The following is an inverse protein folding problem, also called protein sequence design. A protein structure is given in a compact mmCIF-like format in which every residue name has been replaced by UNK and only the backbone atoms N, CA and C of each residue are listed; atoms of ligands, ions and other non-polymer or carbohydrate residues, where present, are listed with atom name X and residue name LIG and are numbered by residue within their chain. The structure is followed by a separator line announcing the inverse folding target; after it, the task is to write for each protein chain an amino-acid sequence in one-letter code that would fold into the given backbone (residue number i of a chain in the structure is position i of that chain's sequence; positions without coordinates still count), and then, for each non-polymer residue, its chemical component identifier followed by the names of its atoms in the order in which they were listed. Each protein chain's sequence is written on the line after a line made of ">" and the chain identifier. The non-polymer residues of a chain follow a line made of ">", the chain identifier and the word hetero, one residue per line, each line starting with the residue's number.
data_IF_849035314959
#
_entry.id   IF_849035314959
#
_cell.length_a   1.000
_cell.length_b   1.000
_cell.length_c   1.000
_cell.angle_alpha   90.00
_cell.angle_beta   90.00
_cell.angle_gamma   90.00
#
_symmetry.space_group_name_H-M   'P 1'
#
loop_
_entity.id
_entity.type
_entity.pdbx_description
1 polymer ?
#
# COMPACT_ATOMS: atom_id res chain seq x y z
N UNK A 1 0.54 46.64 24.14
CA UNK A 1 0.10 44.77 24.20
C UNK A 1 1.02 44.17 23.73
N UNK A 2 1.31 43.19 24.44
CA UNK A 2 2.59 42.19 23.80
C UNK A 2 1.44 41.62 22.99
N UNK A 3 1.98 41.06 21.65
CA UNK A 3 1.69 40.33 20.77
C UNK A 3 2.02 38.79 21.18
N UNK A 4 0.78 37.92 21.15
CA UNK A 4 1.62 36.71 21.73
C UNK A 4 2.20 36.26 20.29
N UNK A 5 3.08 35.57 20.31
CA UNK A 5 4.15 34.93 19.05
C UNK A 5 3.40 33.53 19.04
N UNK A 6 3.02 32.78 19.98
CA UNK A 6 2.05 31.53 19.50
C UNK A 6 0.88 31.28 18.41
N UNK A 7 0.61 32.99 17.86
CA UNK A 7 -0.41 32.44 17.22
C UNK A 7 0.00 33.26 15.63
N UNK A 8 0.75 33.23 15.26
CA UNK A 8 1.39 33.51 13.85
C UNK A 8 2.14 32.22 13.18
N UNK A 9 1.22 32.27 12.00
CA UNK A 9 1.61 31.14 11.00
C UNK A 9 2.66 31.82 10.51
N UNK A 10 3.88 30.85 10.49
CA UNK A 10 5.44 30.53 9.92
C UNK A 10 5.17 30.75 8.42
N UNK A 11 4.41 30.00 7.79
CA UNK A 11 4.03 29.04 6.19
C UNK A 11 2.45 29.16 6.01
N UNK A 12 2.45 29.77 4.37
CA UNK A 12 1.22 30.12 3.76
C UNK A 12 0.54 28.89 3.02
N UNK A 13 -0.83 28.68 3.03
CA UNK A 13 -1.27 27.92 2.12
C UNK A 13 -0.76 28.16 0.52
N UNK A 14 -0.47 27.16 -0.69
CA UNK A 14 0.25 26.85 -1.36
C UNK A 14 1.56 26.66 -1.41
N UNK A 15 2.16 27.42 -0.11
CA UNK A 15 3.77 26.78 -0.02
C UNK A 15 4.35 25.59 -0.15
N UNK A 16 5.37 25.22 -0.75
CA UNK A 16 6.11 24.28 -0.83
C UNK A 16 7.54 24.03 0.19
N UNK A 17 6.77 22.83 1.12
CA UNK A 17 7.75 22.70 2.26
C UNK A 17 8.44 21.28 1.92
N UNK A 18 9.56 21.02 3.54
CA UNK A 18 9.97 20.09 3.43
C UNK A 18 9.25 19.79 4.78
N UNK A 19 8.45 18.54 4.95
CA UNK A 19 7.63 17.73 6.38
C UNK A 19 8.46 16.86 6.65
N UNK A 20 8.08 16.87 8.32
CA UNK A 20 8.84 15.27 8.66
C UNK A 20 7.21 14.23 8.48
N UNK A 21 7.97 13.38 8.37
CA UNK A 21 6.94 11.96 8.24
C UNK A 21 7.36 11.13 9.15
N UNK A 22 7.37 10.70 10.23
CA UNK A 22 8.27 9.56 10.75
C UNK A 22 9.56 10.24 10.99
N UNK A 23 11.03 9.20 10.76
CA UNK A 23 12.46 9.91 11.13
C UNK A 23 12.94 10.58 10.01
N UNK A 24 12.29 10.79 8.89
CA UNK A 24 12.59 11.33 7.61
C UNK A 24 11.72 12.41 7.19
N UNK A 25 12.28 13.47 6.60
CA UNK A 25 11.83 14.78 5.54
C UNK A 25 11.47 14.37 4.06
N UNK A 26 9.99 14.38 3.61
CA UNK A 26 9.37 14.36 2.46
C UNK A 26 8.86 15.57 1.90
N UNK A 27 9.21 15.59 0.55
CA UNK A 27 8.62 17.19 0.22
C UNK A 27 7.63 17.14 0.03
N UNK A 28 6.90 18.38 0.42
CA UNK A 28 5.14 18.43 0.16
C UNK A 28 4.60 19.99 0.19
N UNK A 29 3.41 20.05 0.04
CA UNK A 29 2.91 21.28 -0.16
C UNK A 29 2.07 21.79 1.17
N UNK A 30 1.63 22.62 1.38
CA UNK A 30 0.84 23.04 1.92
C UNK A 30 -0.80 23.63 1.65
N UNK A 31 -1.58 22.94 2.00
CA UNK A 31 -2.82 22.86 1.13
C UNK A 31 -4.08 24.37 1.98
N UNK A 32 -3.76 24.00 3.54
CA UNK A 32 -4.40 24.90 4.51
C UNK A 32 -3.83 25.18 5.78
N UNK A 33 -4.55 26.29 6.42
CA UNK A 33 -3.88 26.61 7.50
C UNK A 33 -4.60 26.95 8.83
N UNK A 34 -4.56 26.29 10.02
CA UNK A 34 -5.91 26.95 10.84
C UNK A 34 -5.13 27.10 12.20
N UNK A 35 -5.82 27.97 12.96
CA UNK A 35 -5.22 28.43 14.50
C UNK A 35 -6.10 27.11 14.89
N UNK A 36 -5.67 26.33 15.66
CA UNK A 36 -5.97 25.68 17.04
C UNK A 36 -6.45 25.93 18.74
N UNK A 37 -6.98 25.97 19.42
CA UNK A 37 -6.91 26.47 20.05
C UNK A 37 -7.64 25.83 21.61
N UNK A 38 -6.85 25.64 22.82
CA UNK A 38 -7.34 24.29 23.80
C UNK A 38 -8.55 24.84 24.78
N UNK A 39 -9.49 25.08 24.12
CA UNK A 39 -10.73 25.31 24.73
C UNK A 39 -11.41 24.45 23.88
N UNK A 40 -11.69 23.40 23.19
CA UNK A 40 -12.13 23.24 21.32
C UNK A 40 -11.69 21.73 22.18
N UNK A 41 -12.50 20.47 22.60
CA UNK A 41 -12.50 19.47 23.09
C UNK A 41 -12.34 18.84 21.95
N UNK A 42 -12.16 18.90 21.18
CA UNK A 42 -12.09 17.85 19.74
C UNK A 42 -10.65 18.07 19.42
N UNK A 43 -9.98 19.15 20.39
CA UNK A 43 -8.41 19.79 19.58
C UNK A 43 -7.31 19.70 20.70
N UNK A 44 -6.57 18.41 20.47
CA UNK A 44 -5.74 18.24 21.50
C UNK A 44 -4.52 19.33 21.98
N UNK A 45 -4.40 19.37 20.81
CA UNK A 45 -3.03 20.67 20.77
C UNK A 45 -3.56 22.14 20.12
N UNK A 46 -2.74 23.15 20.68
CA UNK A 46 -2.63 24.84 20.15
C UNK A 46 -1.79 24.95 19.74
N UNK A 47 -2.27 26.06 18.39
CA UNK A 47 -1.32 26.81 17.67
C UNK A 47 -1.37 26.73 16.19
N UNK A 48 -0.81 27.43 15.35
CA UNK A 48 -0.29 26.98 13.96
C UNK A 48 -0.54 25.17 13.45
N UNK A 49 -1.39 25.16 12.91
CA UNK A 49 -1.56 23.59 12.43
C UNK A 49 -2.19 23.84 10.81
N UNK A 50 -1.01 22.93 10.20
CA UNK A 50 -1.27 22.96 8.61
C UNK A 50 -1.81 21.51 8.17
N UNK A 51 -2.77 21.62 6.89
CA UNK A 51 -3.15 20.74 6.32
C UNK A 51 -2.13 20.46 5.17
N UNK A 52 -1.12 19.45 5.33
CA UNK A 52 0.03 18.76 4.11
C UNK A 52 -0.32 17.53 3.12
N UNK A 53 -0.42 18.14 1.96
CA UNK A 53 0.27 17.18 1.10
C UNK A 53 1.58 16.11 0.59
N UNK A 54 1.47 15.20 0.82
CA UNK A 54 3.29 14.81 0.65
C UNK A 54 3.37 14.52 -1.15
N UNK A 55 4.53 15.18 -1.86
CA UNK A 55 4.56 14.92 -2.98
C UNK A 55 4.73 13.45 -3.26
N UNK A 56 3.98 12.97 -4.57
CA UNK A 56 4.23 11.77 -5.30
C UNK A 56 3.20 10.79 -4.78
N UNK A 57 2.97 11.21 -2.83
CA UNK A 57 1.98 10.35 -2.71
C UNK A 57 0.64 10.62 -3.49
N UNK A 58 0.05 9.26 -3.91
CA UNK A 58 -0.95 9.58 -4.86
C UNK A 58 -2.34 10.23 -4.12
N UNK A 59 -3.08 11.35 -4.59
CA UNK A 59 -3.95 11.73 -4.23
C UNK A 59 -4.85 11.38 -5.51
N UNK A 60 -5.38 10.10 -5.37
CA UNK A 60 -6.43 8.76 -5.97
C UNK A 60 -7.29 9.45 -7.20
N UNK A 61 -7.33 10.15 -7.56
CA UNK A 61 -8.33 10.86 -8.79
C UNK A 61 -7.81 10.23 -10.16
N UNK A 62 -8.93 9.71 -10.62
CA UNK A 62 -9.25 10.20 -12.56
C UNK A 62 -10.47 10.46 -12.62
N UNK A 63 -10.43 11.88 -13.06
CA UNK A 63 -11.79 12.25 -13.44
C UNK A 63 -12.95 11.39 -14.38
N UNK A 64 -13.73 11.59 -14.41
CA UNK A 64 -14.66 12.77 -14.27
C UNK A 64 -15.89 13.55 -13.28
N UNK A 65 -15.66 14.29 -13.07
CA UNK A 65 -16.81 15.28 -12.36
C UNK A 65 -17.22 14.67 -11.22
N UNK A 66 -16.52 14.99 -9.99
CA UNK A 66 -16.81 14.90 -8.55
C UNK A 66 -18.13 15.00 -8.43
N UNK A 67 -18.78 13.67 -7.27
CA UNK A 67 -19.65 13.70 -5.71
C UNK A 67 -18.88 13.96 -5.42
N UNK A 68 -18.16 14.84 -4.57
CA UNK A 68 -17.83 15.90 -3.80
C UNK A 68 -17.67 14.96 -2.44
N UNK A 69 -16.29 15.91 -2.00
CA UNK A 69 -16.03 15.82 -0.80
C UNK A 69 -15.39 15.08 0.14
N UNK A 70 -16.38 13.77 0.30
CA UNK A 70 -15.86 12.62 1.18
C UNK A 70 -15.29 11.61 0.70
N UNK A 71 -13.90 11.63 -0.23
CA UNK A 71 -12.97 11.18 0.22
C UNK A 71 -11.43 11.72 -0.37
N UNK A 72 -11.55 12.84 0.77
CA UNK A 72 -10.30 13.53 0.60
C UNK A 72 -9.33 13.00 1.32
N UNK A 73 -8.59 12.84 0.13
CA UNK A 73 -6.85 12.30 0.52
C UNK A 73 -6.48 11.57 1.48
N UNK A 74 -6.45 9.95 1.78
CA UNK A 74 -6.05 9.29 2.38
C UNK A 74 -4.27 9.98 2.57
N UNK A 75 -4.00 10.61 2.63
CA UNK A 75 -2.63 11.05 2.43
C UNK A 75 -2.25 12.69 3.35
N UNK A 76 -3.36 13.45 3.16
CA UNK A 76 -2.84 14.49 3.83
C UNK A 76 -3.21 14.66 4.99
N UNK A 77 -2.47 15.39 5.67
CA UNK A 77 -2.19 15.02 7.24
C UNK A 77 -2.17 16.51 7.81
N UNK A 78 -2.60 16.49 8.81
CA UNK A 78 -3.00 18.12 9.97
C UNK A 78 -1.41 18.04 10.67
N UNK A 79 -0.72 18.93 10.53
CA UNK A 79 0.85 18.87 11.13
C UNK A 79 0.53 20.11 12.29
N UNK A 80 1.78 20.26 12.94
CA UNK A 80 2.10 21.01 13.91
C UNK A 80 3.07 22.37 12.98
N UNK A 81 3.51 23.04 13.73
CA UNK A 81 4.37 24.05 12.85
C UNK A 81 5.95 23.00 13.03
N UNK A 82 6.54 22.40 14.09
CA UNK A 82 7.53 21.71 14.25
C UNK A 82 7.92 20.64 13.50
N UNK A 83 6.84 20.29 12.53
CA UNK A 83 7.28 19.08 11.74
C UNK A 83 7.37 19.73 9.85
N UNK A 84 7.03 21.13 10.28
CA UNK A 84 7.83 21.85 8.74
C UNK A 84 8.74 22.38 8.97
N UNK A 85 9.67 22.15 7.58
CA UNK A 85 10.72 23.13 7.65
C UNK A 85 11.11 23.94 6.23
N UNK A 86 11.04 25.12 5.75
CA UNK A 86 11.30 25.96 4.95
C UNK A 86 12.20 25.26 3.59
N UNK A 87 11.42 25.57 2.34
CA UNK A 87 12.53 25.08 1.09
C UNK A 87 13.37 25.72 0.92
N UNK A 88 14.84 25.34 1.92
CA UNK A 88 15.91 25.93 1.49
C UNK A 88 16.83 24.84 1.60
N UNK A 89 18.08 25.15 1.06
CA UNK A 89 19.55 24.25 0.66
C UNK A 89 20.26 23.62 1.77
N UNK A 90 19.83 24.32 3.11
CA UNK A 90 20.38 23.69 4.23
C UNK A 90 19.45 22.19 4.39
N UNK A 91 18.08 22.97 4.51
CA UNK A 91 17.15 21.47 4.96
C UNK A 91 17.19 20.94 3.96
N UNK A 92 17.20 20.62 2.53
CA UNK A 92 17.72 20.04 1.23
C UNK A 92 19.11 18.84 1.90
N UNK A 93 20.03 20.03 2.37
CA UNK A 93 20.98 18.96 3.03
C UNK A 93 20.80 17.95 4.09
N UNK A 94 19.62 18.40 4.75
CA UNK A 94 19.40 17.96 6.03
C UNK A 94 18.72 16.68 5.92
N UNK A 95 17.84 16.71 4.33
CA UNK A 95 16.77 16.23 4.11
C UNK A 95 17.99 14.40 3.49
N UNK A 96 19.11 14.82 2.59
CA UNK A 96 20.05 14.67 1.57
C UNK A 96 20.47 13.40 3.08
N UNK A 97 20.93 13.90 3.79
CA UNK A 97 21.74 13.58 5.19
C UNK A 97 20.90 12.30 5.85
N UNK A 98 19.29 12.25 6.45
CA UNK A 98 18.65 11.69 6.86
C UNK A 98 18.29 10.55 6.34
N UNK A 99 18.14 10.68 5.03
CA UNK A 99 18.16 9.70 3.77
C UNK A 99 18.97 8.44 3.63
N UNK A 100 20.47 9.29 4.26
CA UNK A 100 22.16 8.34 3.87
C UNK A 100 21.57 7.55 5.44
N UNK A 101 22.22 8.31 6.24
CA UNK A 101 21.92 8.21 7.77
C UNK A 101 20.93 6.93 7.50
N UNK A 102 19.65 6.84 7.55
CA UNK A 102 19.14 5.98 7.34
C UNK A 102 19.25 4.15 7.03
N UNK A 103 19.82 4.72 5.11
CA UNK A 103 20.22 3.67 4.98
C UNK A 103 21.98 3.15 5.37
N UNK A 104 22.77 3.98 5.71
CA UNK A 104 23.64 3.45 6.58
C UNK A 104 23.37 2.46 7.87
N UNK A 105 22.30 2.70 8.54
CA UNK A 105 21.79 2.43 10.03
C UNK A 105 21.32 1.01 9.49
N UNK A 106 20.36 0.55 8.53
CA UNK A 106 20.38 -0.65 7.69
C UNK A 106 21.11 -1.35 7.40
N UNK A 107 22.71 -0.86 7.02
CA UNK A 107 23.28 -1.81 6.67
C UNK A 107 24.64 -1.89 7.54
N UNK A 108 24.19 -1.54 8.53
CA UNK A 108 25.15 -1.60 10.25
C UNK A 108 24.18 -3.04 10.84
N UNK A 109 22.89 -3.31 10.79
CA UNK A 109 22.50 -4.40 11.46
C UNK A 109 22.36 -5.80 10.98
N UNK A 110 22.92 -6.39 9.60
CA UNK A 110 22.50 -7.32 8.61
C UNK A 110 24.49 -7.87 9.08
N UNK A 111 25.14 -7.51 9.82
CA UNK A 111 26.68 -7.85 10.56
C UNK A 111 26.30 -8.69 11.77
N UNK A 112 26.58 -10.12 11.92
CA UNK A 112 26.84 -10.66 13.45
C UNK A 112 27.99 -10.75 13.79
N UNK A 113 28.04 -10.44 15.62
CA UNK A 113 29.06 -10.26 15.65
C UNK A 113 29.98 -11.72 15.42
N UNK A 114 31.31 -11.96 15.57
CA UNK A 114 32.46 -12.49 16.37
C UNK A 114 33.12 -12.10 16.91
N UNK A 115 33.99 -12.41 17.99
CA UNK A 115 34.51 -11.92 19.28
C UNK A 115 36.35 -12.08 18.64
N UNK A 116 36.77 -11.27 19.68
CA UNK A 116 38.25 -11.52 19.17
C UNK A 116 39.26 -12.50 19.33
N UNK A 117 40.35 -12.40 18.78
CA UNK A 117 41.45 -12.49 20.02
C UNK A 117 42.69 -11.25 18.72
N UNK A 118 43.87 -11.64 19.87
CA UNK A 118 44.82 -10.23 19.29
C UNK A 118 45.91 -11.28 18.83
N UNK A 119 47.12 -10.28 18.07
CA UNK A 119 48.49 -10.34 17.92
C UNK A 119 49.35 -9.30 16.64
N UNK A 120 50.15 -8.59 17.14
CA UNK A 120 51.02 -7.61 16.61
C UNK A 120 51.55 -8.09 15.19
N UNK A 121 51.50 -6.96 13.99
CA UNK A 121 52.30 -7.79 13.28
C UNK A 121 53.94 -7.44 13.15
N UNK A 122 54.69 -7.85 12.13
CA UNK A 122 56.15 -7.22 11.83
C UNK A 122 56.70 -8.21 10.71
N UNK A 123 57.13 -7.18 9.70
CA UNK A 123 57.88 -7.56 8.62
C UNK A 123 58.69 -9.11 8.63
N UNK A 124 59.28 -9.76 7.80
CA UNK A 124 59.95 -9.49 6.50
C UNK A 124 60.42 -10.13 5.32
N UNK A 125 61.50 -10.12 4.29
CA UNK A 125 61.73 -10.37 3.21
C UNK A 125 62.15 -11.61 2.71
N UNK A 126 61.84 -12.81 2.07
CA UNK A 126 62.89 -13.62 1.42
C UNK A 126 62.21 -14.76 0.17
N UNK A 127 62.38 -14.28 -0.88
CA UNK A 127 63.26 -14.63 -2.01
C UNK A 127 62.84 -16.09 -2.52
N UNK A 128 63.52 -15.76 -3.94
CA UNK A 128 62.98 -17.27 -4.96
C UNK A 128 64.28 -18.30 -4.76
N UNK A 129 64.55 -19.45 -5.52
CA UNK A 129 63.55 -19.46 -6.89
C UNK A 129 63.30 -20.88 -6.81
N UNK A 130 62.70 -21.17 -8.22
CA UNK A 130 62.64 -22.87 -9.02
C UNK A 130 61.77 -23.83 -8.16
N UNK A 131 61.05 -24.76 -8.88
CA UNK A 131 61.05 -25.24 -10.48
C UNK A 131 60.50 -25.95 -11.32
N UNK A 132 60.17 -26.19 -12.24
CA UNK A 132 59.89 -27.88 -13.28
C UNK A 132 58.41 -27.52 -13.74
N UNK A 133 58.54 -27.49 -15.48
CA UNK A 133 57.81 -28.49 -16.24
C UNK A 133 56.41 -28.45 -15.75
N UNK A 134 55.23 -28.86 -17.55
CA UNK A 134 55.60 -28.67 -18.60
C UNK A 134 54.35 -28.80 -19.44
N UNK A 135 54.13 -28.81 -20.51
CA UNK A 135 53.24 -29.04 -21.54
C UNK A 135 52.19 -28.14 -21.77
N UNK A 136 51.28 -28.10 -22.66
CA UNK A 136 52.03 -27.53 -24.30
C UNK A 136 51.08 -26.59 -25.08
N UNK A 137 51.58 -26.28 -26.38
CA UNK A 137 50.90 -25.24 -27.34
C UNK A 137 50.33 -26.44 -27.81
N UNK A 138 49.96 -25.78 -29.45
CA UNK A 138 50.35 -25.09 -30.77
C UNK A 138 48.81 -25.27 -31.62
N UNK A 139 48.05 -24.36 -32.56
CA UNK A 139 49.18 -23.14 -33.14
C UNK A 139 48.24 -22.30 -33.63
N UNK A 140 48.19 -21.55 -34.64
CA UNK A 140 48.77 -20.98 -35.67
C UNK A 140 48.45 -19.18 -36.00
N UNK A 141 49.43 -18.84 -36.94
CA UNK A 141 49.26 -17.61 -37.41
C UNK A 141 49.95 -17.76 -38.90
N UNK A 142 49.53 -16.39 -39.90
CA UNK A 142 50.16 -16.04 -40.73
C UNK A 142 49.52 -14.65 -41.80
N UNK A 143 50.15 -13.10 -41.06
CA UNK A 143 49.07 -12.49 -41.88
C UNK A 143 49.73 -11.53 -43.45
N UNK A 144 49.09 -10.44 -43.97
CA UNK A 144 49.36 -9.16 -44.96
C UNK A 144 48.65 -8.43 -44.65
N UNK A 145 49.47 -7.15 -44.92
CA UNK A 145 49.25 -6.30 -45.25
C UNK A 145 48.91 -5.19 -46.12
N UNK A 146 48.82 -4.16 -46.84
CA UNK A 146 48.92 -3.40 -47.30
C UNK A 146 47.97 -2.08 -47.56
N UNK A 147 48.05 -0.76 -48.29
CA UNK A 147 47.03 0.65 -47.37
C UNK A 147 47.04 1.60 -48.30
N UNK A 148 46.24 2.78 -48.18
CA UNK A 148 46.33 3.61 -48.67
C UNK A 148 44.69 4.72 -48.79
N UNK A 149 44.38 5.88 -48.26
CA UNK A 149 44.97 6.73 -47.41
C UNK A 149 44.23 7.63 -47.08
N UNK A 150 44.22 8.68 -46.22
CA UNK A 150 43.91 9.96 -45.55
C UNK A 150 42.27 10.19 -45.72
N UNK A 151 41.81 11.13 -44.99
CA UNK A 151 42.76 12.06 -44.12
C UNK A 151 41.74 12.80 -43.04
N UNK A 152 43.15 13.74 -42.03
CA UNK A 152 42.02 14.77 -40.84
C UNK A 152 41.77 14.25 -39.14
N UNK A 153 42.82 14.32 -38.71
CA UNK A 153 42.85 14.91 -37.52
C UNK A 153 42.01 14.76 -35.81
N UNK A 154 43.14 14.45 -35.01
CA UNK A 154 43.18 14.92 -34.16
C UNK A 154 41.74 14.92 -33.19
N UNK A 155 41.92 14.30 -31.72
CA UNK A 155 42.46 14.56 -30.59
C UNK A 155 42.38 12.97 -30.04
N UNK A 156 42.81 13.62 -28.36
CA UNK A 156 43.78 12.33 -27.35
C UNK A 156 42.78 12.42 -25.97
N UNK A 157 42.25 11.39 -25.62
CA UNK A 157 42.00 11.28 -24.47
C UNK A 157 41.91 9.30 -24.18
N UNK A 158 42.79 9.18 -22.67
CA UNK A 158 43.44 8.47 -22.62
C UNK A 158 43.05 7.74 -21.42
N UNK A 159 42.70 6.59 -20.26
CA UNK A 159 42.34 6.55 -19.29
C UNK A 159 41.17 6.28 -18.49
N UNK A 160 40.37 5.57 -17.88
CA UNK A 160 40.84 3.90 -17.37
C UNK A 160 39.67 3.51 -17.51
N UNK A 161 40.15 1.95 -17.45
CA UNK A 161 39.07 0.46 -17.21
C UNK A 161 38.07 0.55 -15.75
N UNK A 162 36.98 0.15 -15.72
CA UNK A 162 36.28 -0.02 -14.45
C UNK A 162 35.89 -1.63 -14.63
N UNK A 163 36.95 -2.62 -13.80
CA UNK A 163 36.28 -3.91 -14.14
C UNK A 163 35.22 -3.87 -13.05
N UNK A 164 34.32 -5.37 -14.04
CA UNK A 164 32.78 -5.41 -13.21
C UNK A 164 32.93 -6.08 -11.76
N UNK A 165 32.92 -5.29 -10.90
CA UNK A 165 32.21 -5.74 -9.60
C UNK A 165 31.01 -5.90 -9.61
N UNK A 166 30.06 -6.79 -10.27
CA UNK A 166 28.73 -7.57 -9.78
C UNK A 166 28.91 -7.57 -8.39
N UNK A 167 28.27 -6.51 -7.86
CA UNK A 167 27.75 -6.64 -6.44
C UNK A 167 26.29 -7.31 -6.68
N UNK A 168 26.00 -8.59 -6.01
CA UNK A 168 25.23 -9.09 -6.09
C UNK A 168 23.62 -7.56 -5.57
N UNK A 169 23.12 -7.00 -5.98
CA UNK A 169 22.04 -6.64 -5.44
C UNK A 169 21.41 -7.34 -4.39
N UNK A 170 21.40 -7.20 -2.88
CA UNK A 170 20.22 -8.00 -2.29
C UNK A 170 18.91 -8.05 -2.84
N UNK A 171 18.82 -9.48 -2.69
CA UNK A 171 17.42 -9.77 -3.74
C UNK A 171 16.40 -9.05 -3.22
N UNK A 172 16.11 -8.23 -3.65
CA UNK A 172 14.57 -7.42 -2.55
C UNK A 172 13.57 -8.43 -2.84
N UNK A 173 13.04 -8.97 -1.92
CA UNK A 173 12.83 -9.95 -2.23
C UNK A 173 10.85 -9.39 -2.88
N UNK A 174 10.29 -9.89 -3.83
CA UNK A 174 9.41 -8.88 -4.84
C UNK A 174 8.36 -9.16 -3.92
N UNK A 175 7.86 -9.20 -3.21
CA UNK A 175 6.93 -8.92 -2.38
C UNK A 175 5.53 -9.09 -3.03
N UNK A 176 5.24 -10.19 -3.15
CA UNK A 176 3.82 -10.65 -4.15
C UNK A 176 2.94 -9.80 -4.44
N UNK A 177 2.22 -9.15 -5.19
CA UNK A 177 1.47 -8.18 -5.54
C UNK A 177 0.20 -8.97 -5.69
N UNK A 178 -0.73 -8.94 -4.84
CA UNK A 178 -1.90 -9.95 -4.90
C UNK A 178 -2.74 -8.92 -5.76
N UNK A 179 -2.54 -8.40 -7.25
CA UNK A 179 -3.80 -8.19 -7.92
C UNK A 179 -4.81 -8.78 -8.74
N UNK A 180 -5.89 -8.58 -7.57
CA UNK A 180 -7.14 -8.89 -7.72
C UNK A 180 -8.00 -8.18 -8.86
N UNK A 181 -8.68 -8.79 -10.19
CA UNK A 181 -9.16 -8.29 -11.26
C UNK A 181 -10.64 -8.04 -10.78
N UNK A 182 -10.69 -6.85 -10.18
CA UNK A 182 -12.54 -7.18 -10.15
C UNK A 182 -13.56 -7.20 -11.53
N UNK A 183 -14.45 -7.99 -11.92
CA UNK A 183 -14.86 -7.94 -13.26
C UNK A 183 -15.90 -6.61 -13.76
N UNK A 184 -15.80 -6.06 -14.25
CA UNK A 184 -16.52 -4.69 -14.79
C UNK A 184 -17.44 -4.60 -14.84
N UNK A 185 -18.80 -5.50 -14.89
CA UNK A 185 -20.10 -5.52 -14.34
C UNK A 185 -19.91 -5.53 -12.51
N UNK A 186 -19.08 -5.79 -11.84
CA UNK A 186 -18.93 -6.02 -10.38
C UNK A 186 -18.50 -4.46 -10.15
N UNK A 187 -17.39 -3.87 -10.86
CA UNK A 187 -17.20 -2.49 -10.76
C UNK A 187 -18.36 -1.11 -10.87
N UNK A 188 -19.08 -1.89 -12.20
CA UNK A 188 -20.33 -0.73 -12.16
C UNK A 188 -21.40 -1.03 -10.54
N UNK A 189 -21.57 -2.21 -10.14
CA UNK A 189 -22.25 -2.16 -9.02
C UNK A 189 -21.46 -1.72 -7.48
N UNK A 190 -20.29 -1.42 -7.53
CA UNK A 190 -19.77 -0.61 -6.33
C UNK A 190 -20.05 0.83 -7.23
N UNK A 191 -20.11 1.06 -8.24
CA UNK A 191 -20.49 2.91 -8.62
C UNK A 191 -21.92 2.93 -8.44
N UNK A 192 -22.82 1.61 -8.52
CA UNK A 192 -24.28 1.85 -8.31
C UNK A 192 -24.61 2.31 -6.73
N UNK A 193 -23.74 0.92 -5.61
CA UNK A 193 -23.80 1.14 -4.14
C UNK A 193 -23.27 2.47 -3.71
N UNK A 194 -22.25 3.14 -4.22
CA UNK A 194 -21.65 4.24 -4.30
C UNK A 194 -22.69 5.44 -4.35
N UNK A 195 -23.13 5.82 -5.41
CA UNK A 195 -24.28 6.50 -5.92
C UNK A 195 -25.36 6.36 -4.92
N UNK A 196 -26.07 5.53 -4.49
CA UNK A 196 -27.38 5.24 -3.65
C UNK A 196 -26.96 5.86 -2.51
N UNK A 197 -25.50 5.47 -1.73
CA UNK A 197 -25.30 5.70 -0.23
C UNK A 197 -25.13 7.11 0.08
N UNK A 198 -23.60 7.58 -0.83
CA UNK A 198 -23.27 9.25 -0.54
C UNK A 198 -23.83 10.23 -1.03
N UNK A 199 -24.70 10.08 -2.52
CA UNK A 199 -25.42 10.94 -3.18
C UNK A 199 -27.02 11.26 -3.18
N UNK A 200 -27.65 9.50 -2.96
CA UNK A 200 -29.09 9.57 -2.74
C UNK A 200 -29.28 9.54 -1.33
N UNK A 201 -28.49 9.38 -0.30
CA UNK A 201 -28.34 9.16 1.09
C UNK A 201 -29.89 8.19 1.44
N UNK A 202 -29.45 6.63 0.04
CA UNK A 202 -30.39 5.60 1.12
C UNK A 202 -29.01 4.88 1.79
N UNK A 203 -29.67 3.51 2.09
CA UNK A 203 -29.32 2.52 3.28
C UNK A 203 -29.14 1.05 2.49
N UNK A 204 -28.54 0.58 2.60
CA UNK A 204 -28.47 -0.97 2.74
C UNK A 204 -29.72 -1.58 3.43
N UNK A 205 -30.73 -2.32 3.35
CA UNK A 205 -31.71 -2.74 4.18
C UNK A 205 -30.95 -4.12 5.24
N UNK A 206 -30.69 -3.92 6.40
CA UNK A 206 -30.05 -4.62 7.44
C UNK A 206 -31.10 -5.34 8.26
N UNK A 207 -30.62 -6.84 8.61
CA UNK A 207 -30.29 -7.98 8.23
C UNK A 207 -30.25 -7.99 6.67
N UNK A 208 -29.31 -8.54 6.19
CA UNK A 208 -29.52 -8.75 4.59
C UNK A 208 -29.90 -10.58 4.74
N UNK A 209 -30.19 -10.76 3.24
CA UNK A 209 -30.57 -11.72 3.14
C UNK A 209 -30.21 -12.37 0.82
N UNK A 210 -29.25 -12.44 1.39
CA UNK A 210 -28.36 -13.64 1.66
C UNK A 210 -27.75 -13.08 2.49
N UNK A 211 -27.06 -13.46 3.91
CA UNK A 211 -26.22 -12.78 4.27
C UNK A 211 -24.08 -12.98 3.86
N UNK A 212 -23.55 -12.37 4.22
CA UNK A 212 -21.80 -12.89 4.08
C UNK A 212 -21.65 -14.02 4.49
N UNK A 213 -22.00 -14.64 5.24
CA UNK A 213 -22.17 -16.56 5.98
C UNK A 213 -22.16 -17.21 4.86
N UNK A 214 -23.94 -17.02 4.76
CA UNK A 214 -24.73 -17.70 3.74
C UNK A 214 -24.38 -17.75 2.73
N UNK A 215 -23.61 -16.57 1.79
CA UNK A 215 -22.68 -16.34 0.88
C UNK A 215 -21.48 -17.25 0.66
N UNK A 216 -20.84 -17.27 1.33
CA UNK A 216 -19.69 -17.91 1.72
C UNK A 216 -20.15 -19.62 1.15
N UNK A 217 -20.89 -20.02 2.11
CA UNK A 217 -21.60 -21.26 2.50
C UNK A 217 -22.00 -21.78 0.92
N UNK A 218 -22.98 -21.19 -0.01
CA UNK A 218 -23.71 -21.19 -1.06
C UNK A 218 -22.46 -21.36 -2.17
N UNK A 219 -21.42 -20.36 -2.00
CA UNK A 219 -20.11 -20.47 -3.11
C UNK A 219 -19.49 -21.93 -2.55
N UNK A 220 -19.42 -22.70 -1.17
CA UNK A 220 -18.70 -23.56 -0.58
C UNK A 220 -19.16 -24.98 -1.69
N UNK A 221 -20.66 -25.22 -1.68
CA UNK A 221 -21.80 -26.01 -1.85
C UNK A 221 -21.35 -25.96 -3.22
N UNK A 222 -21.74 -25.08 -4.02
CA UNK A 222 -21.45 -24.84 -5.28
C UNK A 222 -19.97 -25.40 -5.72
N UNK A 223 -19.32 -25.21 -5.36
CA UNK A 223 -17.74 -26.04 -5.28
C UNK A 223 -17.71 -26.86 -5.50
N UNK A 224 -18.29 -27.72 -4.28
CA UNK A 224 -18.06 -28.84 -3.87
C UNK A 224 -19.25 -29.87 -5.01
N UNK A 225 -19.82 -29.37 -5.42
CA UNK A 225 -20.71 -29.78 -6.52
C UNK A 225 -19.98 -29.88 -7.88
N UNK A 226 -19.01 -28.96 -8.03
CA UNK A 226 -18.09 -28.87 -9.07
C UNK A 226 -16.87 -29.97 -8.45
N UNK A 227 -16.85 -29.52 -7.55
CA UNK A 227 -15.50 -30.94 -6.84
C UNK A 227 -15.85 -32.11 -7.30
N UNK A 228 -16.74 -32.50 -7.10
CA UNK A 228 -17.12 -34.01 -7.67
C UNK A 228 -17.39 -34.54 -8.89
N UNK A 229 -17.30 -33.82 -9.39
CA UNK A 229 -16.98 -33.93 -11.03
C UNK A 229 -15.72 -33.62 -11.45
N UNK A 230 -14.33 -33.60 -10.48
CA UNK A 230 -13.28 -33.34 -10.03
C UNK A 230 -12.64 -34.29 -9.62
N UNK A 231 -13.08 -35.35 -8.69
CA UNK A 231 -12.29 -36.39 -7.53
C UNK A 231 -10.62 -35.57 -7.27
N UNK A 232 -10.91 -34.51 -6.68
CA UNK A 232 -9.80 -33.58 -5.95
C UNK A 232 -9.43 -32.72 -4.43
N UNK A 233 -9.50 -34.08 -3.26
CA UNK A 233 -10.51 -33.36 -2.24
C UNK A 233 -9.30 -32.24 -1.75
N UNK A 234 -8.00 -32.23 -1.79
CA UNK A 234 -7.19 -31.09 -1.34
C UNK A 234 -7.55 -29.58 -1.57
N UNK A 235 -8.67 -29.57 -2.51
CA UNK A 235 -8.96 -28.13 -2.89
C UNK A 235 -9.92 -28.18 -1.66
N UNK A 236 -10.68 -29.26 -1.37
CA UNK A 236 -12.07 -28.85 -0.35
C UNK A 236 -11.41 -28.26 1.12
N UNK A 237 -10.33 -28.14 1.37
CA UNK A 237 -9.63 -27.81 2.53
C UNK A 237 -8.33 -26.47 2.76
N UNK A 238 -8.33 -26.24 1.16
CA UNK A 238 -7.95 -25.17 0.74
C UNK A 238 -9.06 -23.96 0.84
N UNK A 239 -9.95 -24.59 -0.02
CA UNK A 239 -11.26 -23.23 0.03
C UNK A 239 -11.86 -22.37 1.35
N UNK A 240 -11.96 -24.25 1.84
CA UNK A 240 -12.56 -23.64 3.61
C UNK A 240 -11.51 -22.92 4.32
N UNK A 241 -10.18 -22.85 4.42
CA UNK A 241 -9.07 -22.05 4.84
C UNK A 241 -9.09 -20.19 4.32
N UNK A 242 -9.23 -20.51 2.60
CA UNK A 242 -9.76 -19.30 2.05
C UNK A 242 -11.23 -18.61 2.36
N UNK A 243 -12.01 -19.28 2.56
CA UNK A 243 -13.31 -18.72 3.00
C UNK A 243 -13.40 -18.35 4.39
N UNK A 244 -13.11 -19.14 5.89
CA UNK A 244 -12.88 -18.77 6.70
C UNK A 244 -12.31 -17.20 7.09
N UNK A 245 -10.70 -17.60 6.04
CA UNK A 245 -9.82 -16.03 5.81
C UNK A 245 -10.88 -14.98 5.14
N UNK A 246 -11.60 -14.80 4.72
CA UNK A 246 -12.55 -13.72 3.79
C UNK A 246 -13.67 -13.70 4.67
N UNK A 247 -13.79 -14.76 5.42
CA UNK A 247 -14.67 -13.80 6.64
C UNK A 247 -13.90 -13.24 8.16
N UNK A 248 -13.28 -13.56 8.41
CA UNK A 248 -12.29 -12.79 9.62
C UNK A 248 -12.11 -11.35 8.79
N UNK A 249 -11.54 -11.82 7.28
CA UNK A 249 -11.65 -10.32 6.66
C UNK A 249 -12.62 -9.13 7.01
N UNK A 250 -13.73 -9.86 6.86
CA UNK A 250 -15.03 -9.04 6.36
C UNK A 250 -14.81 -8.52 8.16
N UNK A 251 -15.13 -9.25 8.76
CA UNK A 251 -15.71 -8.70 10.22
C UNK A 251 -14.41 -7.51 10.65
N UNK A 252 -12.95 -8.02 10.55
CA UNK A 252 -12.22 -6.99 10.86
C UNK A 252 -12.41 -6.02 9.94
N UNK A 253 -12.37 -5.87 9.00
CA UNK A 253 -12.62 -4.99 7.74
C UNK A 253 -13.51 -3.85 7.98
N UNK A 254 -14.67 -4.39 8.36
CA UNK A 254 -16.10 -3.60 8.32
C UNK A 254 -16.22 -1.97 8.28
N UNK A 255 -16.25 -2.32 9.80
CA UNK A 255 -16.54 -1.36 10.71
C UNK A 255 -14.64 -0.16 11.08
N UNK A 256 -13.33 -0.83 10.50
CA UNK A 256 -13.02 -0.03 9.94
C UNK A 256 -12.46 0.94 8.61
N UNK A 257 -12.92 -0.07 7.49
CA UNK A 257 -12.66 0.45 6.45
C UNK A 257 -13.27 0.28 4.84
N UNK A 258 -14.46 -0.66 5.57
CA UNK A 258 -15.43 -0.64 4.37
C UNK A 258 -16.77 -0.04 3.88
N UNK A 259 -17.50 0.64 5.31
CA UNK A 259 -18.32 1.66 5.58
C UNK A 259 -17.73 2.58 5.18
N UNK A 260 -18.87 3.60 4.42
CA UNK A 260 -19.10 5.07 3.76
C UNK A 260 -19.71 5.75 5.20
N UNK A 261 -19.28 6.55 5.47
CA UNK A 261 -19.54 8.21 6.38
C UNK A 261 -21.25 7.96 7.00
N UNK A 262 -21.88 7.43 5.84
CA UNK A 262 -22.94 7.58 6.47
C UNK A 262 -23.78 6.47 6.68
N UNK A 263 -23.30 5.75 6.88
CA UNK A 263 -23.94 3.97 7.02
C UNK A 263 -22.95 4.14 8.36
N UNK A 264 -22.00 4.89 8.95
CA UNK A 264 -21.71 4.54 10.42
C UNK A 264 -22.46 4.54 11.87
N UNK A 265 -23.43 5.41 11.24
CA UNK A 265 -24.92 5.22 12.56
C UNK A 265 -25.37 4.13 12.11
N UNK A 266 -25.87 3.60 11.28
CA UNK A 266 -26.71 2.19 11.11
C UNK A 266 -25.14 1.06 11.98
N UNK A 267 -24.15 1.29 11.59
CA UNK A 267 -23.61 0.24 12.22
C UNK A 267 -23.06 0.41 13.97
N UNK A 268 -23.02 1.49 14.46
CA UNK A 268 -23.29 1.94 15.96
C UNK A 268 -24.62 1.34 16.33
N UNK A 269 -25.44 1.50 15.74
CA UNK A 269 -27.07 0.63 16.05
C UNK A 269 -27.03 -0.81 15.96
N UNK A 270 -26.63 -1.00 15.35
CA UNK A 270 -26.39 -2.82 14.48
C UNK A 270 -24.94 -3.22 15.99
N UNK A 271 -24.24 -2.76 16.35
CA UNK A 271 -23.41 -3.06 17.64
C UNK A 271 -24.11 -3.05 19.07
N UNK A 272 -25.19 -1.93 19.35
CA UNK A 272 -25.98 -2.09 20.30
C UNK A 272 -27.02 -2.87 20.23
N UNK A 273 -27.55 -2.91 19.01
CA UNK A 273 -28.93 -4.48 19.04
C UNK A 273 -28.32 -5.19 19.20
N UNK A 274 -27.03 -5.89 18.19
CA UNK A 274 -26.34 -7.46 18.38
C UNK A 274 -24.84 -7.29 18.58
N UNK A 275 -24.76 -7.06 20.05
CA UNK A 275 -23.44 -7.09 20.52
C UNK A 275 -22.86 -8.41 20.09
N UNK A 276 -23.47 -9.99 20.33
CA UNK A 276 -22.99 -11.10 20.35
C UNK A 276 -22.93 -11.57 18.74
N UNK A 277 -23.06 -10.78 17.50
CA UNK A 277 -23.48 -11.31 16.28
C UNK A 277 -22.30 -10.67 15.47
N UNK A 278 -21.52 -11.76 14.78
CA UNK A 278 -20.84 -11.58 13.61
C UNK A 278 -21.11 -10.43 12.53
N UNK A 279 -20.71 -9.79 12.12
CA UNK A 279 -21.13 -8.96 10.98
C UNK A 279 -21.34 -9.23 9.81
N UNK A 280 -20.61 -10.69 9.30
CA UNK A 280 -21.05 -11.47 8.48
C UNK A 280 -21.99 -12.08 8.36
N UNK A 281 -22.81 -12.34 9.62
CA UNK A 281 -24.01 -12.61 9.89
C UNK A 281 -24.96 -11.71 9.80
N UNK A 282 -25.31 -10.34 9.53
CA UNK A 282 -25.95 -9.61 9.43
C UNK A 282 -25.87 -8.36 8.08
N UNK A 283 -24.55 -8.41 7.60
CA UNK A 283 -24.24 -7.91 5.86
C UNK A 283 -24.26 -8.62 5.09
N UNK A 284 -24.20 -7.98 3.80
CA UNK A 284 -24.57 -8.74 2.26
C UNK A 284 -23.40 -8.55 1.25
N UNK A 285 -23.92 -8.86 0.19
CA UNK A 285 -23.12 -9.06 -1.19
C UNK A 285 -22.84 -7.81 -1.49
N UNK A 286 -23.24 -6.49 -1.75
CA UNK A 286 -22.63 -5.11 -1.09
C UNK A 286 -21.56 -4.79 -0.74
N UNK A 287 -21.82 -4.69 0.58
CA UNK A 287 -20.28 -4.88 1.29
C UNK A 287 -19.26 -5.96 1.12
N UNK A 288 -19.49 -7.23 1.09
CA UNK A 288 -18.35 -8.35 0.97
C UNK A 288 -17.82 -7.72 -0.51
N UNK A 289 -18.11 -7.34 -1.53
CA UNK A 289 -17.77 -6.92 -2.60
C UNK A 289 -16.84 -5.47 -2.52
N UNK A 290 -16.89 -4.68 -1.36
CA UNK A 290 -16.48 -3.71 -0.51
C UNK A 290 -14.91 -3.80 -0.60
N UNK A 291 -14.66 -5.43 0.58
CA UNK A 291 -13.90 -6.19 0.70
C UNK A 291 -12.68 -6.39 0.14
N UNK A 292 -13.36 -6.81 -1.47
CA UNK A 292 -12.41 -7.68 -2.59
C UNK A 292 -11.85 -6.11 -3.46
N UNK A 293 -12.03 -5.10 -2.94
CA UNK A 293 -10.97 -3.50 -3.88
C UNK A 293 -9.91 -3.41 -2.68
N UNK A 294 -10.26 -3.73 -1.40
CA UNK A 294 -9.30 -3.03 -0.49
C UNK A 294 -8.41 -4.56 0.24
N UNK A 295 -8.68 -5.71 -0.01
CA UNK A 295 -8.09 -6.91 0.06
C UNK A 295 -6.52 -7.54 -0.56
N UNK A 296 -6.62 -6.67 -1.93
CA UNK A 296 -5.20 -6.46 -2.08
C UNK A 296 -4.19 -5.88 -0.85
N UNK A 297 -4.70 -4.87 -0.58
CA UNK A 297 -3.49 -3.61 0.53
C UNK A 297 -3.74 -4.63 1.66
N UNK A 298 -4.44 -5.50 2.09
CA UNK A 298 -4.42 -5.90 3.14
C UNK A 298 -3.61 -7.48 3.36
N UNK A 299 -3.78 -8.02 2.35
CA UNK A 299 -2.64 -9.26 1.83
C UNK A 299 -1.09 -8.71 1.55
N UNK A 300 -1.30 -7.43 0.70
CA UNK A 300 0.14 -7.17 1.05
C UNK A 300 1.02 -6.79 2.07
N UNK A 301 0.35 -6.76 3.47
CA UNK A 301 0.73 -7.09 4.57
C UNK A 301 1.30 -8.03 4.98
N UNK A 302 0.67 -9.49 4.94
CA UNK A 302 1.00 -10.98 5.00
C UNK A 302 2.41 -11.06 4.62
N UNK A 303 3.05 -12.07 5.38
CA UNK A 303 4.31 -12.63 4.51
C UNK A 303 3.87 -13.75 3.93
N UNK A 304 3.74 -14.25 2.58
CA UNK A 304 3.23 -14.94 1.88
C UNK A 304 4.17 -15.19 0.63
N UNK A 305 5.02 -16.65 0.39
CA UNK A 305 5.15 -16.84 -0.88
C UNK A 305 4.61 -16.42 -2.07
N UNK A 306 5.43 -16.77 -3.39
CA UNK A 306 4.39 -16.38 -4.63
C UNK A 306 3.80 -17.38 -5.35
N UNK A 307 3.98 -18.58 -4.76
CA UNK A 307 3.17 -19.79 -5.48
C UNK A 307 1.66 -19.76 -4.59
N UNK A 308 1.73 -19.69 -2.90
CA UNK A 308 0.60 -19.54 -1.82
C UNK A 308 -0.11 -18.25 -2.90
N UNK A 309 0.34 -17.49 -3.21
CA UNK A 309 -0.14 -15.69 -3.18
C UNK A 309 -1.10 -16.23 -4.65
N UNK A 310 -0.61 -16.84 -5.83
CA UNK A 310 -0.98 -17.02 -7.23
C UNK A 310 -2.28 -17.95 -7.30
N UNK A 311 -1.86 -18.98 -6.44
CA UNK A 311 -2.98 -19.98 -5.52
C UNK A 311 -3.98 -19.63 -5.37
N UNK A 312 -4.31 -18.59 -4.13
CA UNK A 312 -5.01 -17.69 -3.81
C UNK A 312 -5.69 -16.95 -4.68
N UNK A 313 -4.72 -15.96 -5.61
CA UNK A 313 -5.57 -15.47 -6.71
C UNK A 313 -6.18 -16.19 -7.21
N UNK A 314 -6.21 -17.22 -7.93
CA UNK A 314 -7.12 -18.13 -7.98
C UNK A 314 -8.87 -18.17 -7.94
N UNK A 315 -8.64 -18.73 -6.16
CA UNK A 315 -9.76 -18.99 -5.68
C UNK A 315 -10.74 -17.88 -5.85
N UNK A 316 -9.69 -16.55 -5.57
CA UNK A 316 -10.32 -15.25 -5.09
C UNK A 316 -10.96 -14.74 -6.53
N UNK A 317 -10.43 -14.80 -7.92
CA UNK A 317 -11.20 -14.69 -8.90
C UNK A 317 -12.12 -15.49 -9.22
N UNK A 318 -12.09 -17.03 -9.08
CA UNK A 318 -13.49 -17.89 -8.80
C UNK A 318 -14.53 -17.12 -8.04
N UNK A 319 -14.48 -17.08 -7.11
CA UNK A 319 -15.50 -16.41 -6.20
C UNK A 319 -15.96 -15.37 -7.00
N UNK A 320 -15.34 -14.22 -7.01
CA UNK A 320 -15.37 -13.19 -8.20
C UNK A 320 -16.36 -13.40 -9.51
N UNK A 321 -16.38 -14.38 -9.79
CA UNK A 321 -17.44 -15.27 -11.03
C UNK A 321 -18.39 -15.86 -10.79
N UNK A 322 -18.50 -16.58 -9.65
CA UNK A 322 -19.47 -16.60 -8.86
C UNK A 322 -20.32 -15.75 -8.23
N UNK A 323 -19.98 -14.85 -8.05
CA UNK A 323 -20.96 -13.28 -7.69
C UNK A 323 -21.50 -12.80 -8.92
N UNK A 324 -20.21 -12.82 -10.18
CA UNK A 324 -20.70 -11.73 -10.78
C UNK A 324 -21.93 -13.19 -11.75
N UNK A 325 -22.04 -14.36 -11.30
CA UNK A 325 -23.27 -15.12 -12.13
C UNK A 325 -24.10 -15.03 -11.77
N UNK A 326 -24.07 -14.93 -10.11
CA UNK A 326 -25.19 -14.31 -9.16
C UNK A 326 -25.70 -13.31 -8.58
N UNK A 327 -25.21 -12.31 -9.45
CA UNK A 327 -25.56 -10.69 -9.47
C UNK A 327 -26.73 -10.70 -8.94
N UNK A 328 -27.73 -10.80 -9.63
CA UNK A 328 -29.06 -10.57 -9.39
C UNK A 328 -29.95 -11.15 -8.17
N UNK A 329 -29.45 -12.31 -7.62
CA UNK A 329 -29.66 -12.69 -6.20
C UNK A 329 -29.05 -12.31 -5.05
N UNK A 330 -27.40 -11.63 -5.45
CA UNK A 330 -26.86 -11.64 -4.13
C UNK A 330 -27.09 -10.20 -3.46
N UNK A 331 -27.15 -9.64 -4.59
CA UNK A 331 -27.33 -7.84 -4.44
C UNK A 331 -29.40 -7.41 -4.61
N UNK A 332 -28.98 -6.59 -3.45
CA UNK A 332 -30.45 -6.05 -2.92
C UNK A 332 -30.77 -5.07 -4.07
N UNK A 333 -32.37 -5.54 -4.41
CA UNK A 333 -32.60 -4.84 -5.75
C UNK A 333 -33.39 -3.05 -5.17
N UNK A 334 -33.56 -3.11 -4.22
CA UNK A 334 -33.95 -1.55 -3.70
C UNK A 334 -33.03 -1.00 -2.07
N UNK A 335 -32.49 0.01 -1.95
CA UNK A 335 -32.35 0.51 -1.03
C UNK A 335 -33.39 1.02 -0.44
N UNK A 336 -32.89 1.05 1.17
CA UNK A 336 -34.16 2.21 1.97
C UNK A 336 -33.84 3.55 2.35
N UNK A 337 -34.67 4.18 2.27
CA UNK A 337 -34.71 5.52 2.47
C UNK A 337 -34.43 5.84 4.34
N UNK A 338 -33.72 5.91 4.64
CA UNK A 338 -33.53 6.07 6.12
C UNK A 338 -34.62 7.17 6.46
N UNK A 339 -35.12 7.14 7.59
CA UNK A 339 -35.97 8.69 8.35
C UNK A 339 -34.76 9.46 9.09
N UNK A 340 -35.63 10.72 8.44
CA UNK A 340 -35.13 12.29 9.15
C UNK A 340 -34.43 12.55 10.01
N UNK A 341 -34.81 11.90 10.82
CA UNK A 341 -33.42 11.59 12.53
C UNK A 341 -32.54 11.00 12.14
N UNK A 342 -32.26 9.89 11.23
CA UNK A 342 -31.17 9.30 11.11
C UNK A 342 -30.28 10.09 10.30
N UNK A 343 -31.01 10.74 9.74
CA UNK A 343 -30.39 12.21 8.12
C UNK A 343 -29.67 13.05 8.99
N UNK A 344 -30.21 13.69 10.15
CA UNK A 344 -29.41 14.48 10.95
C UNK A 344 -28.21 13.53 11.59
N UNK A 345 -28.37 13.12 12.52
CA UNK A 345 -27.51 12.17 13.38
C UNK A 345 -26.25 11.78 12.40
N UNK A 346 -26.49 10.87 11.55
CA UNK A 346 -25.86 10.61 10.15
C UNK A 346 -24.59 11.90 9.80
N UNK A 347 -24.46 13.15 10.16
CA UNK A 347 -23.91 14.44 9.51
C UNK A 347 -23.20 14.71 10.72
N UNK A 348 -23.58 14.75 12.32
CA UNK A 348 -22.58 14.54 13.37
C UNK A 348 -21.26 13.40 13.76
N UNK A 349 -22.07 12.71 12.89
CA UNK A 349 -20.87 11.27 12.90
C UNK A 349 -20.31 11.48 11.26
#
# INVERSE_FOLDING_TARGET
>A
MPTDRSKIFHHQSGERVLCFHGPLLYEAKIIETELWDKNDPEKLESGPHYLIHYKGWKRSFKSVQDLNFTFSNRWDEWVDDSRILKWSDENLRKQKQLKQAAISATRKKSSPAKAASSSTPISSMGSNPQSLLKKLSTSTLTPRKGPGDNELDLYRGRKRGREGLSEKEEEVVKKPELRISVPNTLKVKLIDDWEQITKEKLLVPLPRSPTVSEILDQYKQHYQEGAEKRKNRKHDEIIQEILNGIKLYFDKALGTILLYRFERFQYHKILETHPDSEMSDIYGAEHLLRLFVQLPVLISQANMDEDAVMALKEYLNDFLKYIQKNSKVLFAEKYIKPPPTYVSLAKDI
#
